data_IF_049334852523
#
_entry.id   IF_049334852523
#
_cell.length_a   1.000
_cell.length_b   1.000
_cell.length_c   1.000
_cell.angle_alpha   90.00
_cell.angle_beta   90.00
_cell.angle_gamma   90.00
#
_symmetry.space_group_name_H-M   'P 1'
#
loop_
_entity.id
_entity.type
_entity.pdbx_description
1 polymer ?
#
# COMPACT_ATOMS: atom_id res chain seq x y z
N UNK A 1 -10.57 19.74 0.63
CA UNK A 1 -9.51 19.66 1.65
C UNK A 1 -9.05 18.18 0.58
N UNK A 2 -9.71 17.04 0.97
CA UNK A 2 -9.20 15.34 0.80
C UNK A 2 -8.44 15.81 -0.78
N UNK A 3 -9.35 16.35 -1.76
CA UNK A 3 -8.31 15.98 -3.32
C UNK A 3 -6.98 17.06 -3.55
N UNK A 4 -6.81 18.06 -2.31
CA UNK A 4 -5.25 18.41 -2.26
C UNK A 4 -4.49 17.36 -1.57
N UNK A 5 -4.96 16.20 -0.85
CA UNK A 5 -4.13 15.20 -0.48
C UNK A 5 -3.80 13.98 -1.49
N UNK A 6 -5.70 13.63 -2.55
CA UNK A 6 -5.44 12.95 -3.50
C UNK A 6 -4.27 13.37 -4.14
N UNK A 7 -3.86 14.84 -4.74
CA UNK A 7 -3.09 15.33 -6.12
C UNK A 7 -1.77 14.88 -5.33
N UNK A 8 -1.73 15.12 -4.27
CA UNK A 8 -0.31 15.43 -3.57
C UNK A 8 -0.07 13.93 -3.51
N UNK A 9 -0.26 13.38 -3.09
CA UNK A 9 0.35 11.80 -3.12
C UNK A 9 0.35 10.98 -4.52
N UNK A 10 -0.64 11.21 -5.70
CA UNK A 10 -0.43 10.90 -6.82
C UNK A 10 0.74 11.57 -7.72
N UNK A 11 0.95 13.04 -7.13
CA UNK A 11 2.49 13.71 -7.80
C UNK A 11 3.35 13.08 -6.61
N UNK A 12 3.74 12.25 -5.68
CA UNK A 12 5.14 11.89 -4.85
C UNK A 12 5.39 10.51 -5.51
N UNK A 13 3.81 9.72 -6.02
CA UNK A 13 3.61 8.78 -6.36
C UNK A 13 4.23 8.20 -7.54
N UNK A 14 3.81 9.84 -8.95
CA UNK A 14 4.52 10.29 -10.45
C UNK A 14 5.81 10.35 -10.02
N UNK A 15 6.75 10.92 -8.95
CA UNK A 15 7.77 11.59 -8.83
C UNK A 15 8.54 10.17 -8.33
N UNK A 16 8.26 9.40 -7.42
CA UNK A 16 8.72 7.83 -7.31
C UNK A 16 9.48 7.24 -8.56
N UNK A 17 8.18 7.28 -9.62
CA UNK A 17 8.11 6.37 -10.59
C UNK A 17 8.88 7.00 -11.69
N UNK A 18 9.40 8.36 -11.65
CA UNK A 18 9.79 9.35 -12.36
C UNK A 18 11.45 8.84 -12.33
N UNK A 19 11.64 9.18 -10.56
CA UNK A 19 12.98 8.87 -10.43
C UNK A 19 13.51 7.35 -10.51
N UNK A 20 12.93 6.63 -10.25
CA UNK A 20 13.18 5.18 -10.30
C UNK A 20 13.02 4.64 -12.08
N UNK A 21 12.77 5.59 -12.35
CA UNK A 21 12.76 4.51 -13.82
C UNK A 21 13.55 5.18 -14.98
N UNK A 22 14.90 6.08 -14.81
CA UNK A 22 15.85 5.67 -15.21
C UNK A 22 17.03 5.23 -13.99
N UNK A 23 16.71 5.18 -12.92
CA UNK A 23 17.58 3.98 -12.25
C UNK A 23 17.80 2.52 -12.54
N UNK A 24 16.40 2.04 -13.14
CA UNK A 24 16.26 0.71 -13.16
C UNK A 24 16.29 0.27 -15.19
N UNK A 25 17.24 1.41 -15.89
CA UNK A 25 17.64 1.49 -16.91
C UNK A 25 18.58 0.14 -16.72
N UNK A 26 19.32 -0.03 -16.04
CA UNK A 26 20.04 -1.67 -16.13
C UNK A 26 19.28 -2.92 -15.73
N UNK A 27 18.28 -2.50 -15.42
CA UNK A 27 17.25 -3.72 -14.22
C UNK A 27 16.51 -4.19 -15.96
N UNK A 28 16.13 -5.41 -15.25
CA UNK A 28 15.73 -6.35 -16.51
C UNK A 28 13.95 -6.29 -16.78
N UNK A 29 13.36 -5.95 -17.43
CA UNK A 29 11.63 -5.48 -18.11
C UNK A 29 11.03 -5.92 -16.71
N UNK A 30 10.80 -7.06 -16.28
CA UNK A 30 10.08 -7.60 -15.54
C UNK A 30 10.09 -7.30 -14.00
N UNK A 31 11.23 -6.87 -13.66
CA UNK A 31 11.95 -5.77 -12.30
C UNK A 31 10.56 -4.87 -12.33
N UNK A 32 10.85 -4.36 -13.60
CA UNK A 32 10.09 -3.01 -13.92
C UNK A 32 8.33 -3.10 -13.60
N UNK A 33 7.62 -3.96 -13.74
CA UNK A 33 6.52 -4.04 -13.89
C UNK A 33 6.30 -4.78 -12.36
N UNK A 34 7.23 -4.94 -11.47
CA UNK A 34 6.63 -5.57 -9.71
C UNK A 34 6.82 -4.11 -9.16
N UNK A 35 7.71 -3.35 -9.83
CA UNK A 35 7.87 -2.05 -8.86
C UNK A 35 6.20 -0.96 -9.43
N UNK A 36 5.75 -1.25 -10.40
CA UNK A 36 5.09 -0.29 -11.04
C UNK A 36 3.45 -0.77 -10.17
N UNK A 37 3.48 -2.36 -10.24
CA UNK A 37 2.36 -2.90 -9.38
C UNK A 37 2.25 -3.11 -8.19
N UNK A 38 3.44 -2.68 -7.09
CA UNK A 38 3.63 -2.31 -5.91
C UNK A 38 3.19 -0.91 -5.68
N UNK A 39 3.78 -0.24 -6.96
CA UNK A 39 3.46 1.35 -6.30
C UNK A 39 1.86 2.02 -6.81
N UNK A 40 1.17 1.27 -7.58
CA UNK A 40 -0.06 1.12 -8.11
C UNK A 40 -0.93 0.71 -7.00
N UNK A 41 -0.77 -0.19 -5.95
CA UNK A 41 -1.43 -0.86 -4.81
C UNK A 41 -0.89 0.10 -3.40
N UNK A 42 0.07 0.59 -3.37
CA UNK A 42 0.27 1.40 -2.25
C UNK A 42 -0.61 2.69 -2.73
N UNK A 43 -0.57 3.41 -3.43
CA UNK A 43 -1.62 4.33 -4.44
C UNK A 43 -2.76 4.39 -3.92
N UNK A 44 -3.48 3.41 -4.45
CA UNK A 44 -4.64 2.77 -4.21
C UNK A 44 -5.16 2.91 -2.43
N UNK A 45 -3.75 1.93 -1.69
CA UNK A 45 -3.88 2.03 -0.43
C UNK A 45 -4.31 3.32 0.15
N UNK A 46 -3.28 4.16 -0.58
CA UNK A 46 -3.52 5.01 0.42
C UNK A 46 -4.93 6.32 -0.21
N UNK A 47 -5.42 6.33 -1.15
CA UNK A 47 -6.52 6.43 -1.51
C UNK A 47 -7.75 6.21 -0.67
N UNK A 48 -7.75 4.88 -0.47
CA UNK A 48 -9.07 4.07 0.51
C UNK A 48 -9.00 4.10 1.75
N UNK A 49 -7.19 4.75 2.50
CA UNK A 49 -7.28 5.33 3.49
C UNK A 49 -7.69 6.71 3.91
N UNK A 50 -7.64 7.57 2.50
CA UNK A 50 -8.42 8.96 2.96
C UNK A 50 -9.60 8.85 3.13
N UNK A 51 -10.54 8.12 2.34
CA UNK A 51 -11.95 7.57 2.34
C UNK A 51 -12.59 6.91 3.71
N UNK A 52 -11.79 6.03 4.67
CA UNK A 52 -11.78 5.14 5.53
C UNK A 52 -10.61 5.14 6.22
N UNK A 53 -10.52 5.95 7.18
CA UNK A 53 -9.29 6.23 7.65
C UNK A 53 -9.60 5.48 9.29
N UNK A 54 -10.28 4.78 9.50
CA UNK A 54 -10.68 3.94 10.53
C UNK A 54 -10.77 2.58 9.73
N UNK A 55 -10.08 2.08 9.24
CA UNK A 55 -9.72 0.74 8.38
C UNK A 55 -9.19 0.12 9.78
N UNK A 56 -9.72 -1.13 10.19
CA UNK A 56 -8.78 -2.05 11.39
C UNK A 56 -7.84 -1.82 10.92
N UNK A 57 -6.56 -1.81 11.93
CA UNK A 57 -5.48 -1.95 11.69
C UNK A 57 -5.25 -3.58 11.28
N UNK A 58 -4.32 -3.83 10.42
CA UNK A 58 -3.81 -5.40 10.22
C UNK A 58 -3.40 -6.29 11.32
N UNK A 59 -2.83 -5.71 12.49
CA UNK A 59 -2.73 -6.26 13.45
C UNK A 59 -4.37 -6.59 14.63
N UNK A 60 -5.03 -5.78 14.35
CA UNK A 60 -6.68 -5.92 14.82
C UNK A 60 -7.39 -6.61 13.88
N UNK A 61 -6.90 -6.92 12.70
CA UNK A 61 -7.93 -8.04 11.94
C UNK A 61 -7.13 -9.33 12.19
N UNK A 62 -5.78 -9.49 12.80
CA UNK A 62 -4.90 -10.69 12.90
C UNK A 62 -5.86 -10.91 14.18
N UNK A 63 -5.68 -10.38 15.26
CA UNK A 63 -6.47 -10.69 16.22
C UNK A 63 -7.78 -11.13 16.47
N UNK A 64 -8.45 -11.01 15.53
CA UNK A 64 -9.87 -11.38 14.74
C UNK A 64 -9.90 -12.81 14.41
N UNK A 65 -8.97 -12.83 13.35
CA UNK A 65 -8.42 -14.29 13.27
C UNK A 65 -8.32 -15.19 14.40
N UNK A 66 -7.06 -14.69 14.89
CA UNK A 66 -6.65 -15.71 15.90
C UNK A 66 -7.00 -15.70 17.54
N UNK A 67 -7.87 -14.76 17.64
CA UNK A 67 -8.98 -15.60 18.84
C UNK A 67 -9.44 -16.36 19.12
N UNK A 68 -10.41 -16.33 18.23
CA UNK A 68 -10.82 -18.37 18.16
C UNK A 68 -9.88 -19.02 18.42
N UNK A 69 -8.78 -19.33 17.99
CA UNK A 69 -7.92 -20.27 17.50
C UNK A 69 -7.24 -19.84 19.24
N UNK A 70 -6.89 -18.73 20.26
CA UNK A 70 -6.16 -18.79 20.74
C UNK A 70 -6.84 -19.60 21.89
N UNK A 71 -8.39 -19.28 21.95
CA UNK A 71 -9.25 -19.84 22.56
C UNK A 71 -8.92 -21.33 22.79
N UNK A 72 -9.11 -21.97 21.54
CA UNK A 72 -9.07 -23.59 21.54
C UNK A 72 -7.32 -23.69 22.07
N UNK A 73 -6.51 -23.43 21.53
CA UNK A 73 -5.21 -23.99 21.90
C UNK A 73 -4.78 -23.28 23.19
N UNK A 74 -5.33 -22.61 24.00
CA UNK A 74 -4.56 -22.41 25.32
C UNK A 74 -6.01 -23.56 26.86
N UNK A 75 -6.84 -23.74 26.12
CA UNK A 75 -7.40 -24.48 26.96
C UNK A 75 -7.10 -26.50 27.32
#
# INVERSE_FOLDING_TARGET
>A
MVWFFIIGITLLAALMVLYEWPRMKSIRKREKSTFIILVVMEWLLAIVLLFYPNLPSPVQMLETVFQPLSKILLK
#
